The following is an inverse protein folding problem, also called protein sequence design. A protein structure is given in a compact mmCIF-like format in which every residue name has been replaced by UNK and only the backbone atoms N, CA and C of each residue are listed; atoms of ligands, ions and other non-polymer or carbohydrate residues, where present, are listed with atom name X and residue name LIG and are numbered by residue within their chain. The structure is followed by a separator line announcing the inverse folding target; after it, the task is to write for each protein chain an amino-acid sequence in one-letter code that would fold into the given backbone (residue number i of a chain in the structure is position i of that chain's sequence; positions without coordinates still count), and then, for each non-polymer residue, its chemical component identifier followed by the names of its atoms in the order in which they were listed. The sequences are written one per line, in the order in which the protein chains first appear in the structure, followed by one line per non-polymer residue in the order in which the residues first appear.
data_IF_633365245431
#
_entry.id   IF_633365245431
#
_cell.length_a   1.000
_cell.length_b   1.000
_cell.length_c   1.000
_cell.angle_alpha   90.00
_cell.angle_beta   90.00
_cell.angle_gamma   90.00
#
_symmetry.space_group_name_H-M   'P 1'
#
loop_
_entity.id
_entity.type
_entity.pdbx_description
1 polymer ?
#
# COMPACT_ATOMS: atom_id res chain seq x y z
N UNK A 1 12.02 27.66 1.17
CA UNK A 1 10.53 26.65 1.82
C UNK A 1 10.56 25.86 1.47
N UNK A 2 9.62 24.08 2.36
CA UNK A 2 9.72 22.83 2.07
C UNK A 2 9.09 22.75 0.86
N UNK A 3 9.91 21.78 -0.41
CA UNK A 3 9.17 21.44 -0.89
C UNK A 3 8.14 20.00 -1.01
N UNK A 4 6.75 20.15 -0.98
CA UNK A 4 6.13 19.29 -0.74
C UNK A 4 5.63 18.62 -1.93
N UNK A 5 6.01 16.78 -2.89
CA UNK A 5 5.32 16.21 -3.34
C UNK A 5 4.34 15.01 -3.22
N UNK A 6 3.35 14.59 -3.63
CA UNK A 6 2.42 13.42 -3.70
C UNK A 6 2.89 12.89 -5.15
N UNK A 7 3.14 11.88 -5.07
CA UNK A 7 3.47 11.46 -6.21
C UNK A 7 2.40 9.82 -6.59
N UNK A 8 1.25 9.78 -7.19
CA UNK A 8 0.17 8.96 -8.03
C UNK A 8 1.39 7.85 -8.73
N UNK A 9 1.46 6.77 -8.73
CA UNK A 9 2.51 5.59 -9.65
C UNK A 9 1.61 4.56 -9.45
N UNK A 10 1.86 3.99 -10.35
CA UNK A 10 1.31 2.68 -11.02
C UNK A 10 2.56 1.52 -10.37
N UNK A 11 1.54 0.55 -10.61
CA UNK A 11 2.26 -1.11 -9.65
C UNK A 11 3.76 -1.18 -10.80
N UNK A 12 4.49 -1.73 -9.91
CA UNK A 12 6.07 -1.70 -10.41
C UNK A 12 7.09 -0.68 -11.30
N UNK A 13 6.30 0.38 -10.97
CA UNK A 13 6.47 1.87 -11.61
C UNK A 13 8.07 2.21 -11.18
N UNK A 14 8.70 2.06 -10.02
CA UNK A 14 10.17 1.99 -9.54
C UNK A 14 9.64 3.03 -8.31
N UNK A 15 8.79 3.56 -7.52
CA UNK A 15 8.32 4.46 -6.61
C UNK A 15 9.13 3.69 -5.11
N UNK A 16 9.41 2.71 -4.92
CA UNK A 16 10.56 2.31 -3.89
C UNK A 16 11.80 3.13 -4.00
N UNK A 17 12.24 2.21 -5.58
CA UNK A 17 13.77 2.49 -5.87
C UNK A 17 13.91 3.99 -5.63
N UNK A 18 13.18 4.77 -6.59
CA UNK A 18 13.46 6.39 -6.42
C UNK A 18 13.42 6.93 -4.97
N UNK A 19 12.34 6.35 -3.91
CA UNK A 19 12.59 7.06 -2.32
C UNK A 19 13.94 6.07 -1.81
N UNK A 20 14.25 5.48 -2.48
CA UNK A 20 15.57 5.21 -1.51
C UNK A 20 16.89 6.12 -2.42
N UNK A 21 16.49 6.00 -3.56
CA UNK A 21 17.63 6.94 -4.29
C UNK A 21 17.89 8.19 -3.65
N UNK A 22 16.37 8.65 -3.54
CA UNK A 22 16.70 10.32 -3.28
C UNK A 22 16.66 10.67 -2.00
N UNK A 23 16.27 9.88 -0.87
CA UNK A 23 16.80 9.33 0.44
C UNK A 23 18.45 9.72 0.90
N UNK A 24 18.97 8.39 -0.33
CA UNK A 24 20.26 8.67 -0.20
C UNK A 24 20.88 9.94 -0.79
N UNK A 25 20.84 10.46 -1.40
CA UNK A 25 21.60 11.58 -2.38
C UNK A 25 21.09 12.39 -0.95
N UNK A 26 20.12 13.10 -0.63
CA UNK A 26 19.76 13.54 0.34
C UNK A 26 20.17 13.92 1.71
N UNK A 27 20.30 12.32 2.20
CA UNK A 27 21.77 12.32 3.39
C UNK A 27 22.95 12.47 3.41
N UNK A 28 23.49 12.67 2.35
CA UNK A 28 24.50 12.90 1.71
C UNK A 28 24.45 14.27 1.82
N UNK A 29 23.51 15.62 1.80
CA UNK A 29 23.82 16.36 1.87
C UNK A 29 23.48 17.08 3.12
N UNK A 30 22.73 16.88 4.28
CA UNK A 30 22.17 16.96 5.22
C UNK A 30 22.53 16.46 6.57
N UNK A 31 23.54 17.30 7.65
CA UNK A 31 23.47 16.57 8.92
C UNK A 31 22.08 15.91 9.95
N UNK A 32 21.00 16.69 9.34
CA UNK A 32 19.70 16.13 9.86
C UNK A 32 18.79 14.63 9.47
N UNK A 33 17.94 14.05 10.05
CA UNK A 33 17.38 12.74 9.81
C UNK A 33 16.96 13.31 8.44
N UNK A 34 16.94 11.80 7.55
CA UNK A 34 15.97 11.79 6.63
C UNK A 34 15.53 10.65 7.12
N UNK A 35 13.71 10.38 6.85
CA UNK A 35 12.92 9.27 7.08
C UNK A 35 12.30 8.79 6.09
N UNK A 36 12.17 7.54 6.13
CA UNK A 36 11.57 6.72 5.12
C UNK A 36 10.54 6.06 6.10
N UNK A 37 9.36 6.43 6.10
CA UNK A 37 8.32 6.00 6.98
C UNK A 37 7.14 5.21 5.85
N UNK A 38 6.89 3.61 6.09
CA UNK A 38 6.39 2.92 5.39
C UNK A 38 5.42 2.07 6.43
N UNK A 39 4.59 1.29 6.04
CA UNK A 39 2.93 0.90 6.93
C UNK A 39 3.62 -0.15 7.57
N UNK A 40 3.60 -0.91 6.53
CA UNK A 40 4.30 -2.58 7.17
C UNK A 40 5.44 -2.89 7.51
N UNK A 41 5.95 -4.12 8.11
CA UNK A 41 7.19 -4.59 8.68
C UNK A 41 7.87 -5.36 7.23
N UNK A 42 6.93 -5.74 6.39
CA UNK A 42 6.92 -6.04 5.17
C UNK A 42 7.71 -4.90 4.34
N UNK A 43 6.65 -4.28 3.97
CA UNK A 43 7.55 -3.17 3.66
C UNK A 43 8.78 -2.37 3.38
N UNK A 44 8.95 -2.15 5.39
CA UNK A 44 10.10 -1.30 5.76
C UNK A 44 11.74 -2.51 5.68
N UNK A 45 11.21 -3.83 5.50
CA UNK A 45 12.49 -4.74 5.00
C UNK A 45 12.22 -4.83 3.76
N UNK A 46 11.73 -4.77 3.11
CA UNK A 46 11.82 -4.83 1.51
C UNK A 46 12.64 -3.55 0.98
N UNK A 47 12.45 -2.23 1.93
CA UNK A 47 12.98 -1.01 1.52
C UNK A 47 14.85 -0.98 2.05
N UNK A 48 14.72 -1.29 3.40
CA UNK A 48 16.10 -2.18 3.88
C UNK A 48 16.69 -2.81 3.04
N UNK A 49 16.19 -3.76 2.76
CA UNK A 49 16.92 -4.82 1.38
C UNK A 49 17.16 -4.27 0.06
N UNK A 50 16.14 -3.35 -0.46
CA UNK A 50 16.84 -2.50 -1.50
C UNK A 50 18.14 -1.40 -1.41
N UNK A 51 17.86 -1.04 -0.14
CA UNK A 51 18.75 -0.56 -0.06
C UNK A 51 19.94 -0.79 0.51
N UNK A 52 20.37 -1.96 0.87
CA UNK A 52 21.44 -2.58 1.34
C UNK A 52 22.06 -3.05 -0.38
N UNK A 53 21.11 -3.22 -0.57
CA UNK A 53 21.45 -3.90 -2.49
C UNK A 53 21.94 -3.16 -3.63
N UNK A 54 21.55 -1.67 -3.20
CA UNK A 54 22.09 -0.40 -3.98
C UNK A 54 23.35 -0.17 -3.24
N UNK A 55 23.31 0.31 -2.19
CA UNK A 55 24.55 1.56 -1.59
C UNK A 55 25.33 0.75 -0.70
N UNK A 56 24.66 -0.79 0.10
CA UNK A 56 25.88 -1.54 0.47
C UNK A 56 25.74 -1.23 2.46
N UNK A 57 25.18 -0.16 2.61
CA UNK A 57 25.48 0.56 4.04
C UNK A 57 24.46 1.26 3.92
N UNK A 58 23.33 1.60 4.94
CA UNK A 58 22.59 2.67 5.23
C UNK A 58 23.54 3.98 6.19
N UNK A 59 23.56 5.12 5.78
CA UNK A 59 23.82 6.09 6.35
C UNK A 59 22.91 6.20 8.02
N UNK A 60 24.02 6.62 8.79
CA UNK A 60 23.64 6.89 9.91
C UNK A 60 22.25 7.74 10.55
N UNK A 61 22.43 9.26 9.81
CA UNK A 61 21.55 10.22 9.27
C UNK A 61 20.31 9.59 8.61
N UNK A 62 19.90 8.41 7.91
CA UNK A 62 18.96 7.66 7.62
C UNK A 62 18.30 6.59 8.21
N UNK A 63 17.20 6.75 8.85
CA UNK A 63 15.98 6.08 9.03
C UNK A 63 15.18 5.13 8.29
N UNK A 64 14.57 4.08 8.14
CA UNK A 64 13.25 3.28 7.76
C UNK A 64 12.71 2.81 8.51
N UNK A 65 11.49 3.51 9.22
CA UNK A 65 10.67 3.16 10.21
C UNK A 65 9.15 2.73 9.96
N UNK A 66 8.30 2.24 10.64
CA UNK A 66 7.37 2.01 10.66
C UNK A 66 6.35 2.97 10.71
N UNK A 67 4.82 3.29 10.40
CA UNK A 67 4.47 4.61 10.41
C UNK A 67 3.88 3.95 11.89
N UNK A 68 3.53 3.02 12.91
CA UNK A 68 3.46 3.68 14.08
C UNK A 68 4.17 3.83 15.03
N UNK A 69 5.50 3.29 14.54
CA UNK A 69 6.78 3.44 15.63
C UNK A 69 7.22 4.52 15.59
N UNK A 70 6.79 5.46 14.41
CA UNK A 70 7.20 6.99 13.89
C UNK A 70 6.31 7.54 14.81
N UNK A 71 4.96 7.42 14.77
CA UNK A 71 3.50 7.90 15.69
C UNK A 71 4.36 7.67 17.29
N UNK A 72 4.69 6.69 17.57
CA UNK A 72 5.10 6.33 19.07
C UNK A 72 6.41 7.56 19.47
N UNK A 73 7.15 7.06 18.56
CA UNK A 73 8.43 7.96 18.76
C UNK A 73 8.68 9.15 18.81
N UNK A 74 8.05 9.73 17.86
CA UNK A 74 8.08 11.29 17.46
C UNK A 74 6.99 12.19 18.37
N UNK A 75 5.63 11.69 18.27
CA UNK A 75 4.76 12.23 18.55
C UNK A 75 3.98 11.78 20.11
N UNK A 76 4.27 10.63 20.51
CA UNK A 76 3.80 10.27 21.40
C UNK A 76 4.23 10.31 22.98
N UNK A 77 5.17 9.31 22.74
CA UNK A 77 6.03 8.72 24.06
C UNK A 77 6.98 10.70 24.70
N UNK A 78 7.15 11.72 23.48
CA UNK A 78 7.29 12.80 24.18
C UNK A 78 6.47 13.55 24.95
N UNK A 79 5.26 13.14 24.39
CA UNK A 79 3.59 14.51 24.78
C UNK A 79 2.79 13.67 25.66
N UNK A 80 2.91 12.32 25.84
CA UNK A 80 1.77 11.40 26.40
C UNK A 80 1.41 11.99 27.65
N UNK A 81 1.95 12.77 28.42
CA UNK A 81 1.88 12.91 29.35
C UNK A 81 1.33 14.44 29.75
N UNK A 82 1.29 14.78 28.94
CA UNK A 82 0.29 16.37 28.56
C UNK A 82 -1.03 15.89 28.02
N UNK A 83 -1.18 14.77 27.75
CA UNK A 83 -2.89 14.20 27.40
C UNK A 83 -3.24 13.62 28.47
N UNK A 84 -2.11 12.81 29.35
CA UNK A 84 -2.67 11.44 30.30
C UNK A 84 -1.47 12.00 31.34
N UNK A 85 -1.71 12.81 32.00
CA UNK A 85 -0.68 12.77 33.37
C UNK A 85 0.43 11.65 34.04
N UNK A 86 -0.52 10.74 34.17
CA UNK A 86 0.18 9.28 34.80
C UNK A 86 1.06 8.60 33.87
N UNK A 87 1.22 9.57 32.66
CA UNK A 87 2.27 8.42 31.59
C UNK A 87 2.84 9.33 31.63
N UNK A 88 3.48 10.50 32.21
CA UNK A 88 4.45 10.72 32.57
C UNK A 88 6.21 10.17 32.25
N UNK A 89 6.17 9.48 33.41
CA UNK A 89 7.05 8.45 33.95
C UNK A 89 6.94 6.78 33.41
N UNK A 90 5.84 6.56 32.91
CA UNK A 90 5.67 5.20 32.57
C UNK A 90 6.16 5.32 30.75
N UNK A 91 6.15 3.96 30.82
CA UNK A 91 6.65 3.37 29.21
C UNK A 91 5.41 2.90 28.91
N UNK A 92 5.21 2.86 27.56
CA UNK A 92 4.39 2.88 26.70
C UNK A 92 4.64 2.26 25.50
N UNK A 93 3.39 1.40 25.24
CA UNK A 93 3.77 0.22 23.91
C UNK A 93 2.55 0.39 23.27
N UNK A 94 2.30 -0.72 22.29
CA UNK A 94 1.33 -0.49 21.06
C UNK A 94 0.36 -1.53 21.68
N UNK A 95 -0.97 -1.96 22.16
CA UNK A 95 -1.56 -3.21 22.28
C UNK A 95 -2.40 -3.07 20.62
N UNK A 96 -1.85 -4.73 20.15
CA UNK A 96 -3.16 -5.09 19.24
C UNK A 96 -4.44 -5.81 19.60
N UNK A 97 -4.67 -5.53 20.44
CA UNK A 97 -5.78 -6.34 21.09
C UNK A 97 -7.31 -5.24 20.87
N UNK A 98 -8.60 -5.52 20.63
CA UNK A 98 -9.83 -4.55 20.49
C UNK A 98 -9.94 -3.83 21.69
N UNK A 99 -10.37 -2.59 21.64
CA UNK A 99 -10.66 -1.83 22.37
C UNK A 99 -11.74 -2.43 23.76
N UNK A 100 -11.90 -2.40 24.75
CA UNK A 100 -12.74 -2.89 25.63
C UNK A 100 -14.33 -2.65 25.00
N UNK A 101 -14.79 -3.73 24.56
CA UNK A 101 -16.62 -3.09 23.99
C UNK A 101 -17.29 -4.67 24.91
N UNK A 102 -18.61 -3.53 25.30
CA UNK A 102 -19.66 -4.55 25.76
C UNK A 102 -20.34 -5.00 24.12
N UNK A 103 -21.18 -6.00 24.36
CA UNK A 103 -21.94 -6.39 23.44
C UNK A 103 -23.67 -6.13 24.05
N UNK A 104 -24.44 -5.27 23.56
CA UNK A 104 -25.60 -4.69 23.53
C UNK A 104 -26.47 -5.28 22.66
N UNK A 105 -27.18 -6.12 22.45
CA UNK A 105 -28.49 -6.31 20.74
C UNK A 105 -27.64 -7.02 20.22
N UNK A 106 -26.37 -7.68 20.42
CA UNK A 106 -25.78 -8.13 19.13
C UNK A 106 -24.72 -7.29 18.83
N UNK A 107 -24.47 -6.20 19.04
CA UNK A 107 -23.50 -5.10 18.32
C UNK A 107 -22.30 -4.71 20.06
N UNK A 108 -21.30 -5.02 19.10
CA UNK A 108 -19.95 -4.42 19.92
C UNK A 108 -19.91 -2.85 20.34
N UNK A 109 -20.35 -2.04 21.31
CA UNK A 109 -20.40 -0.94 21.69
C UNK A 109 -18.95 -0.82 22.55
N UNK A 110 -17.98 0.21 22.41
CA UNK A 110 -17.14 0.62 23.11
C UNK A 110 -17.83 1.72 23.99
N UNK A 111 -17.61 0.85 24.87
CA UNK A 111 -17.44 1.63 26.27
C UNK A 111 -16.38 2.43 26.96
N UNK A 112 -16.20 3.61 26.44
CA UNK A 112 -15.40 5.07 27.61
C UNK A 112 -15.91 6.14 27.83
N UNK A 113 -16.68 6.37 29.15
CA UNK A 113 -17.22 8.15 28.93
C UNK A 113 -16.19 8.63 28.21
N UNK A 114 -16.73 9.52 27.42
CA UNK A 114 -16.83 11.00 26.16
C UNK A 114 -15.14 11.76 27.01
N UNK A 115 -15.07 11.69 27.87
CA UNK A 115 -14.29 12.59 29.20
C UNK A 115 -12.97 11.95 29.42
N UNK A 116 -13.04 10.37 29.67
CA UNK A 116 -12.20 9.81 30.09
C UNK A 116 -11.28 9.09 28.90
N UNK A 117 -10.35 9.78 28.49
CA UNK A 117 -9.13 9.80 27.80
C UNK A 117 -8.44 8.14 28.14
N UNK A 118 -8.39 7.88 29.46
CA UNK A 118 -7.41 6.56 29.71
C UNK A 118 -8.20 5.90 29.37
N UNK A 119 -8.97 5.56 29.71
CA UNK A 119 -10.54 4.47 29.14
C UNK A 119 -10.43 4.17 27.79
N UNK A 120 -10.37 5.48 27.12
CA UNK A 120 -10.38 5.47 25.34
C UNK A 120 -8.94 4.94 25.01
N UNK A 121 -8.04 5.40 25.73
CA UNK A 121 -7.04 5.38 24.73
C UNK A 121 -5.95 3.77 24.94
N UNK A 122 -6.16 3.36 26.65
CA UNK A 122 -4.98 2.59 27.06
C UNK A 122 -6.13 1.48 27.82
N UNK A 123 -5.12 0.89 27.34
CA UNK A 123 -5.74 -0.95 28.02
C UNK A 123 -4.83 -0.74 29.54
N UNK A 124 -5.55 -1.43 30.51
CA UNK A 124 -4.79 -1.96 31.65
C UNK A 124 -3.42 -1.99 32.39
N UNK A 125 -2.74 -2.33 31.73
CA UNK A 125 -1.57 -1.94 31.32
C UNK A 125 -1.17 -0.61 30.90
N UNK A 126 -1.24 0.54 30.64
CA UNK A 126 -1.31 1.65 30.21
C UNK A 126 -0.39 1.54 28.48
N UNK A 127 -0.70 0.64 27.92
CA UNK A 127 -0.51 0.31 26.44
C UNK A 127 -1.72 1.00 25.61
N UNK A 128 -1.45 1.36 24.40
CA UNK A 128 -2.33 2.45 23.71
C UNK A 128 -2.40 1.53 22.40
N UNK A 129 -3.65 1.49 22.67
CA UNK A 129 -5.11 0.46 21.57
C UNK A 129 -4.48 0.79 20.12
N UNK A 130 -3.91 0.20 19.09
CA UNK A 130 -3.66 0.20 17.70
C UNK A 130 -4.64 1.08 17.14
N UNK A 131 -5.61 0.79 17.40
CA UNK A 131 -6.79 1.56 16.32
C UNK A 131 -7.31 3.12 17.15
N UNK A 132 -6.51 3.37 17.80
CA UNK A 132 -6.42 4.81 18.72
C UNK A 132 -5.09 5.18 18.03
N UNK A 133 -4.34 4.67 17.95
CA UNK A 133 -2.73 5.54 18.22
C UNK A 133 -2.79 6.92 16.77
N UNK A 134 -3.32 6.61 15.76
CA UNK A 134 -2.98 8.21 15.32
C UNK A 134 -4.08 9.02 16.27
N UNK A 135 -5.49 8.66 16.53
CA UNK A 135 -5.96 9.94 17.05
C UNK A 135 -5.02 10.36 18.61
N UNK A 136 -4.67 9.63 19.29
CA UNK A 136 -4.01 9.95 20.28
C UNK A 136 -2.93 10.70 19.86
N UNK A 137 -2.07 10.70 18.58
CA UNK A 137 -0.78 11.11 18.40
C UNK A 137 -1.23 12.62 17.58
N UNK A 138 -2.26 12.76 17.43
CA UNK A 138 -2.82 14.05 16.95
C UNK A 138 -3.62 14.76 18.27
N UNK A 139 -4.10 14.13 19.31
CA UNK A 139 -4.11 14.91 20.60
C UNK A 139 -3.08 15.73 21.23
N UNK A 140 -1.83 14.68 21.03
CA UNK A 140 -0.33 15.35 21.08
C UNK A 140 -0.33 16.40 20.36
N UNK A 141 -0.38 16.33 19.18
CA UNK A 141 0.24 17.27 18.25
C UNK A 141 -0.66 18.70 18.09
N UNK A 142 -1.90 18.05 18.62
CA UNK A 142 -2.89 19.07 19.13
C UNK A 142 -2.89 20.30 19.75
N UNK A 143 -2.17 19.93 21.23
CA UNK A 143 -1.97 20.27 22.55
C UNK A 143 -0.85 20.64 22.53
N UNK A 144 0.44 20.13 22.05
CA UNK A 144 1.84 20.69 22.17
C UNK A 144 2.40 21.21 20.27
N UNK A 145 1.96 21.81 19.15
CA UNK A 145 1.65 22.24 18.16
C UNK A 145 2.96 22.57 17.30
N UNK A 146 3.29 23.82 18.01
CA UNK A 146 4.36 24.52 18.33
C UNK A 146 5.21 23.71 18.19
N UNK A 147 5.75 23.12 19.55
CA UNK A 147 6.73 22.82 20.27
C UNK A 147 7.18 20.92 18.84
N UNK A 148 6.21 20.52 18.69
CA UNK A 148 5.83 19.51 18.21
C UNK A 148 6.48 19.60 16.16
N UNK A 149 5.92 20.88 15.87
CA UNK A 149 6.36 21.58 14.64
C UNK A 149 8.32 21.76 14.67
N UNK A 150 8.25 23.04 15.77
CA UNK A 150 10.08 22.82 15.50
C UNK A 150 11.18 21.61 15.74
N UNK A 151 10.75 20.34 16.92
CA UNK A 151 11.30 19.73 16.91
C UNK A 151 11.52 18.68 15.72
N UNK A 152 10.46 18.70 15.13
CA UNK A 152 10.20 17.86 13.99
C UNK A 152 11.14 18.96 12.85
N UNK A 153 11.23 20.31 12.69
CA UNK A 153 11.84 20.74 11.77
C UNK A 153 13.65 20.60 12.36
N UNK A 154 13.88 20.11 13.57
CA UNK A 154 15.73 20.12 14.14
C UNK A 154 15.49 19.24 14.14
N UNK A 155 14.98 18.02 14.15
CA UNK A 155 15.49 16.29 13.67
C UNK A 155 15.32 15.84 12.20
N UNK A 156 14.16 16.32 10.95
CA UNK A 156 14.31 16.07 9.89
C UNK A 156 14.22 17.47 9.01
N UNK A 157 14.77 16.62 7.79
CA UNK A 157 15.02 17.68 6.62
C UNK A 157 14.51 17.50 5.91
N UNK A 158 14.07 15.48 5.25
CA UNK A 158 12.92 14.85 4.28
C UNK A 158 12.26 14.08 5.13
N UNK A 159 11.41 13.88 5.21
CA UNK A 159 10.69 12.95 5.23
C UNK A 159 9.44 12.21 4.23
N UNK A 160 9.86 10.80 3.67
CA UNK A 160 9.43 10.42 2.89
C UNK A 160 7.97 9.27 3.27
N UNK A 161 6.97 9.64 2.60
CA UNK A 161 5.87 8.54 2.96
C UNK A 161 5.38 7.55 1.82
N UNK A 162 6.04 6.04 2.15
CA UNK A 162 5.90 5.12 1.19
C UNK A 162 4.60 4.06 1.02
N UNK A 163 4.04 3.90 0.11
CA UNK A 163 2.95 2.95 0.25
C UNK A 163 1.50 3.49 1.20
N UNK A 164 1.57 5.21 0.65
CA UNK A 164 0.71 6.03 1.89
C UNK A 164 -0.85 5.54 0.73
N UNK A 165 -1.38 4.75 0.21
CA UNK A 165 -2.57 4.57 0.23
C UNK A 165 -3.39 3.34 1.82
N UNK A 166 -2.14 3.35 2.65
CA UNK A 166 -2.90 2.52 3.81
C UNK A 166 -3.22 3.53 4.51
N UNK A 167 -3.13 5.13 5.14
CA UNK A 167 -3.35 6.12 5.52
C UNK A 167 -5.00 6.18 5.64
N UNK A 168 -5.40 5.98 6.95
CA UNK A 168 -7.01 6.36 6.94
C UNK A 168 -7.06 7.43 8.52
N UNK A 169 -8.22 7.64 8.50
CA UNK A 169 -8.97 8.30 9.76
C UNK A 169 -8.13 9.63 10.32
N UNK A 170 -7.68 9.44 11.31
CA UNK A 170 -6.25 10.73 12.12
C UNK A 170 -5.42 10.40 11.42
N UNK A 171 -5.14 9.65 10.64
CA UNK A 171 -3.72 9.17 9.78
C UNK A 171 -3.19 10.88 8.97
N UNK A 172 -4.85 11.15 8.10
CA UNK A 172 -4.82 12.43 7.28
C UNK A 172 -4.87 13.82 8.29
N UNK A 173 -5.07 13.75 9.24
CA UNK A 173 -5.17 14.49 10.30
C UNK A 173 -3.46 15.34 10.35
N UNK A 174 -3.05 14.02 10.76
CA UNK A 174 -0.84 14.14 11.10
C UNK A 174 -0.76 14.71 10.06
N UNK A 175 -0.74 14.03 9.18
CA UNK A 175 -0.48 14.06 7.36
C UNK A 175 -0.58 15.87 7.21
N UNK A 176 -1.85 16.30 7.30
CA UNK A 176 -2.15 17.75 7.42
C UNK A 176 -1.34 18.56 8.10
N UNK A 177 -0.94 18.16 9.76
CA UNK A 177 -0.57 18.80 10.50
C UNK A 177 0.87 18.96 9.56
N UNK A 178 1.72 18.05 9.49
CA UNK A 178 3.25 18.20 8.91
C UNK A 178 3.47 18.83 7.39
N UNK A 179 2.17 18.30 6.89
CA UNK A 179 2.39 19.44 5.60
C UNK A 179 2.64 20.72 5.73
N UNK A 180 2.09 21.29 7.09
CA UNK A 180 2.03 22.87 7.32
C UNK A 180 3.73 23.70 7.53
N UNK A 181 4.32 22.46 7.45
CA UNK A 181 5.70 22.87 8.71
C UNK A 181 6.71 22.89 7.10
N UNK A 182 6.88 24.51 7.03
CA UNK A 182 7.63 24.54 5.59
C UNK A 182 9.01 24.34 6.03
N UNK A 183 9.45 23.75 6.87
CA UNK A 183 11.31 24.14 7.17
C UNK A 183 12.00 22.16 6.98
N UNK A 184 11.01 21.39 6.55
CA UNK A 184 10.76 19.80 6.59
C UNK A 184 9.92 19.58 4.69
N UNK A 185 10.66 18.71 4.07
CA UNK A 185 10.14 18.15 2.77
C UNK A 185 9.42 17.27 3.33
N UNK A 186 8.16 17.00 2.70
CA UNK A 186 7.49 16.07 2.55
C UNK A 186 7.47 15.02 1.25
N UNK A 187 7.71 13.79 0.83
CA UNK A 187 7.35 12.87 -0.52
C UNK A 187 6.49 12.36 -0.07
N UNK A 188 5.48 12.23 -0.69
CA UNK A 188 4.23 10.90 -0.51
C UNK A 188 4.07 10.02 -1.62
N UNK A 189 4.07 8.95 -1.67
CA UNK A 189 4.26 8.09 -3.36
C UNK A 189 3.00 7.23 -2.81
N UNK A 190 2.25 6.96 -3.15
CA UNK A 190 1.40 6.13 -3.09
C UNK A 190 0.64 5.37 -4.78
N UNK A 191 0.01 4.32 -4.37
CA UNK A 191 -0.80 3.67 -5.99
C UNK A 191 -1.92 3.35 -5.02
N UNK A 192 -3.19 4.19 -5.69
CA UNK A 192 -4.62 4.35 -4.99
C UNK A 192 -5.40 2.93 -5.38
N UNK A 193 -4.57 2.34 -6.54
CA UNK A 193 -5.26 0.86 -6.89
C UNK A 193 -4.72 -0.16 -6.18
N UNK A 194 -3.73 -0.04 -5.05
CA UNK A 194 -3.50 -1.26 -4.31
C UNK A 194 -3.72 -1.02 -3.10
N UNK A 195 -5.05 -0.40 -2.86
CA UNK A 195 -5.50 -0.11 -1.64
C UNK A 195 -6.57 -1.68 -1.17
N UNK A 196 -5.55 -2.29 -0.47
CA UNK A 196 -5.84 -3.82 0.10
C UNK A 196 -6.37 -3.92 1.56
N UNK A 197 -6.36 -3.05 2.61
CA UNK A 197 -6.00 -3.00 3.96
C UNK A 197 -6.02 -1.82 4.43
N UNK A 198 -6.90 -1.52 5.71
CA UNK A 198 -6.90 0.03 6.58
C UNK A 198 -6.54 -0.39 7.77
N UNK A 199 -5.76 1.23 8.07
CA UNK A 199 -4.95 0.64 9.49
C UNK A 199 -5.71 0.61 11.11
N UNK A 200 -7.17 1.47 10.50
CA UNK A 200 -8.03 1.66 11.46
C UNK A 200 -9.51 1.38 10.73
N UNK A 201 -10.02 1.09 11.74
CA UNK A 201 -11.68 1.31 11.42
C UNK A 201 -12.50 2.45 11.89
N UNK A 202 -11.55 3.92 11.93
CA UNK A 202 -11.87 5.05 11.98
C UNK A 202 -12.81 5.88 10.93
N UNK A 203 -13.78 6.36 10.99
CA UNK A 203 -15.30 6.85 10.52
C UNK A 203 -14.41 8.13 9.65
N UNK A 204 -13.36 9.30 10.71
CA UNK A 204 -13.21 10.30 10.22
C UNK A 204 -12.42 10.06 8.41
N UNK A 205 -12.65 11.03 7.47
CA UNK A 205 -11.70 11.11 6.21
C UNK A 205 -12.67 10.06 5.76
N UNK A 206 -13.43 9.46 5.72
CA UNK A 206 -13.82 8.05 5.01
C UNK A 206 -13.67 8.28 3.93
N UNK A 207 -14.05 9.65 3.22
CA UNK A 207 -13.96 9.54 1.88
C UNK A 207 -12.46 9.59 1.27
N UNK A 208 -11.65 9.77 1.44
CA UNK A 208 -10.18 9.50 1.46
C UNK A 208 -9.64 8.28 1.74
N UNK A 209 -10.19 7.88 2.05
CA UNK A 209 -9.88 5.83 2.51
C UNK A 209 -9.20 5.37 1.05
N UNK A 210 -8.09 5.01 0.92
CA UNK A 210 -7.55 4.42 0.41
C UNK A 210 -7.00 5.72 -1.31
N UNK A 211 -7.39 6.98 -0.67
CA UNK A 211 -7.36 8.13 -1.70
C UNK A 211 -6.49 8.47 -1.21
N UNK A 212 -5.16 9.14 -0.92
CA UNK A 212 -4.52 9.91 -0.07
C UNK A 212 -4.47 11.49 -1.32
N UNK A 213 -4.26 10.85 -2.61
CA UNK A 213 -4.45 11.82 -3.72
C UNK A 213 -5.19 12.97 -3.56
N UNK A 214 -6.63 12.74 -3.47
CA UNK A 214 -7.98 13.36 -3.33
C UNK A 214 -7.83 14.23 -2.17
N UNK A 215 -7.23 13.57 -0.71
CA UNK A 215 -7.01 14.57 0.14
C UNK A 215 -5.95 15.27 0.03
N UNK A 216 -5.00 15.43 -0.77
CA UNK A 216 -3.69 16.06 -1.23
C UNK A 216 -4.09 17.78 -2.05
N UNK A 217 -5.51 16.80 -3.08
CA UNK A 217 -5.92 17.74 -3.72
C UNK A 217 -7.05 18.62 -3.43
N UNK A 218 -7.53 18.31 -2.27
CA UNK A 218 -8.72 18.85 -1.23
C UNK A 218 -7.56 20.29 -0.80
N UNK A 219 -6.62 19.57 -0.07
CA UNK A 219 -5.90 20.22 0.41
C UNK A 219 -4.95 21.98 -0.08
N UNK A 220 -4.62 21.13 -1.35
CA UNK A 220 -4.51 22.30 -2.43
C UNK A 220 -5.60 23.51 -2.57
N UNK A 221 -7.13 22.73 -3.21
CA UNK A 221 -8.01 23.73 -3.41
C UNK A 221 -8.83 24.45 -2.10
N UNK A 222 -8.40 24.46 -0.99
CA UNK A 222 -9.09 24.82 0.30
C UNK A 222 -8.29 26.19 0.69
N UNK A 223 -7.33 26.58 0.27
CA UNK A 223 -6.18 27.81 -0.11
C UNK A 223 -5.62 27.79 1.63
N UNK A 224 -5.72 26.68 2.06
CA UNK A 224 -4.79 26.13 3.31
C UNK A 224 -3.21 26.50 3.09
N UNK A 225 -2.69 26.90 3.98
CA UNK A 225 -1.06 27.20 3.63
C UNK A 225 -0.17 26.10 3.65
N UNK A 226 -0.72 24.80 2.57
CA UNK A 226 0.03 23.85 2.35
C UNK A 226 0.17 23.76 1.38
N UNK A 227 1.80 23.76 1.13
CA UNK A 227 1.82 23.96 -0.43
C UNK A 227 2.33 22.45 -0.93
N UNK A 228 1.99 21.89 -1.60
CA UNK A 228 2.07 20.32 -2.12
C UNK A 228 1.80 20.32 -3.69
N UNK A 229 2.99 19.40 -4.27
CA UNK A 229 2.14 19.51 -5.90
C UNK A 229 2.16 17.96 -6.23
N UNK A 230 1.64 17.78 -6.84
CA UNK A 230 0.72 16.36 -7.39
C UNK A 230 1.58 15.88 -8.51
N UNK A 231 2.16 14.91 -9.08
CA UNK A 231 3.02 14.51 -10.17
C UNK A 231 1.55 13.01 -10.45
N UNK A 232 0.98 13.08 -11.39
CA UNK A 232 0.61 11.72 -11.71
C UNK A 232 1.17 11.30 -12.53
N UNK A 233 2.74 11.66 -13.90
CA UNK A 233 2.60 11.03 -14.59
C UNK A 233 4.57 10.47 -14.54
N UNK A 234 4.95 10.92 -13.64
CA UNK A 234 6.57 10.99 -13.18
C UNK A 234 6.61 8.66 -13.52
N UNK A 235 5.42 8.49 -12.69
CA UNK A 235 5.40 6.87 -12.17
C UNK A 235 4.22 5.93 -13.24
N UNK A 236 4.39 6.29 -14.20
CA UNK A 236 2.99 5.60 -14.99
C UNK A 236 3.89 4.39 -15.80
N UNK A 237 5.47 4.13 -15.89
CA UNK A 237 5.79 3.16 -16.11
C UNK A 237 6.32 2.18 -15.76
N UNK A 238 5.59 0.86 -15.61
CA UNK A 238 5.70 -0.13 -15.12
C UNK A 238 7.22 -1.11 -15.32
N UNK A 239 8.54 -1.17 -14.94
CA UNK A 239 9.66 -1.63 -14.97
C UNK A 239 9.06 -3.61 -14.68
N UNK A 240 7.78 -3.72 -14.28
CA UNK A 240 7.58 -5.02 -13.85
C UNK A 240 6.89 -5.74 -15.28
N UNK A 241 5.78 -5.31 -15.23
CA UNK A 241 5.09 -6.14 -16.27
C UNK A 241 5.01 -5.82 -17.36
N UNK A 242 4.36 -6.99 -18.43
CA UNK A 242 4.78 -6.85 -19.68
C UNK A 242 3.62 -5.86 -20.08
N UNK A 243 3.34 -5.68 -22.06
CA UNK A 243 2.39 -4.77 -22.11
C UNK A 243 0.84 -5.37 -22.21
N UNK A 244 1.09 -6.59 -22.09
CA UNK A 244 -0.14 -7.54 -22.13
C UNK A 244 -1.14 -7.16 -20.52
N UNK A 245 -0.34 -7.48 -19.76
CA UNK A 245 -0.21 -7.19 -18.22
C UNK A 245 -0.62 -5.52 -18.02
N UNK A 246 -0.08 -4.53 -18.65
CA UNK A 246 -0.35 -3.12 -18.08
C UNK A 246 -1.68 -2.98 -19.13
N UNK A 247 -1.84 -2.86 -19.99
CA UNK A 247 -3.29 -2.87 -20.51
C UNK A 247 -4.19 -3.53 -20.05
N UNK A 248 -4.16 -4.76 -19.78
CA UNK A 248 -5.42 -5.69 -18.77
C UNK A 248 -5.48 -5.09 -17.29
N UNK A 249 -4.23 -4.67 -16.38
CA UNK A 249 -4.49 -4.07 -15.30
C UNK A 249 -5.12 -2.41 -15.38
N UNK A 250 -4.94 -1.95 -16.37
CA UNK A 250 -5.46 -0.47 -16.76
C UNK A 250 -7.06 -0.43 -16.91
N UNK A 251 -7.30 -1.85 -17.25
CA UNK A 251 -8.91 -1.69 -17.82
C UNK A 251 -9.81 -1.83 -16.09
N UNK A 252 -8.47 -2.53 -15.35
CA UNK A 252 -9.41 -2.89 -14.03
C UNK A 252 -9.77 -1.00 -13.09
N UNK A 253 -8.71 -0.38 -13.60
CA UNK A 253 -9.09 1.18 -12.46
C UNK A 253 -8.90 2.32 -14.05
N UNK A 254 -9.84 2.17 -15.19
CA UNK A 254 -9.83 3.15 -15.81
C UNK A 254 -9.74 4.82 -15.47
N UNK A 255 -10.22 5.01 -14.10
CA UNK A 255 -10.35 6.35 -13.48
C UNK A 255 -8.51 6.83 -13.54
N UNK A 256 -7.98 6.38 -13.42
CA UNK A 256 -6.71 6.23 -13.30
C UNK A 256 -5.37 6.13 -14.67
N UNK A 257 -4.13 6.96 -15.13
CA UNK A 257 -3.69 7.48 -16.23
C UNK A 257 -3.59 5.81 -16.44
N UNK A 258 -3.20 5.32 -17.56
CA UNK A 258 -3.14 3.76 -17.92
C UNK A 258 -1.74 3.21 -17.72
N UNK A 259 -1.79 2.38 -17.36
CA UNK A 259 0.12 1.90 -17.07
C UNK A 259 0.72 1.53 -18.47
N UNK A 260 1.45 2.04 -18.79
CA UNK A 260 2.52 1.76 -20.23
C UNK A 260 3.74 1.04 -19.50
N UNK A 261 4.24 0.21 -20.44
CA UNK A 261 5.53 -0.74 -20.10
C UNK A 261 6.93 -0.55 -20.21
N UNK A 262 7.90 -0.35 -19.42
CA UNK A 262 8.88 0.08 -19.61
C UNK A 262 9.68 -0.74 -20.98
N UNK A 263 10.28 0.75 -21.64
CA UNK A 263 10.82 -0.13 -22.68
C UNK A 263 12.53 0.17 -22.38
N UNK A 264 12.79 0.33 -21.30
CA UNK A 264 13.86 0.37 -21.06
C UNK A 264 15.50 -1.22 -21.28
N UNK A 265 16.43 -1.47 -21.70
CA UNK A 265 17.74 -2.44 -21.83
C UNK A 265 17.06 -3.47 -20.78
N UNK A 266 17.38 -3.17 -19.84
CA UNK A 266 17.30 -4.00 -18.48
C UNK A 266 15.41 -4.96 -18.02
N UNK A 267 14.90 -4.32 -19.02
CA UNK A 267 13.38 -4.47 -18.60
C UNK A 267 13.05 -5.33 -19.93
N UNK A 268 13.85 -5.14 -21.01
CA UNK A 268 13.71 -5.67 -22.60
C UNK A 268 14.75 -6.83 -22.29
N UNK A 269 15.67 -6.95 -21.92
CA UNK A 269 16.87 -8.49 -21.93
C UNK A 269 15.62 -9.34 -20.77
N UNK A 270 15.68 -8.58 -19.99
CA UNK A 270 14.64 -9.20 -18.60
C UNK A 270 13.03 -10.24 -19.75
N UNK A 271 12.21 -9.38 -20.35
CA UNK A 271 11.15 -10.13 -21.07
C UNK A 271 11.97 -10.83 -22.35
N UNK A 272 13.22 -11.04 -22.95
CA UNK A 272 13.44 -12.21 -23.90
C UNK A 272 14.08 -13.12 -23.20
N UNK A 273 14.27 -13.65 -21.49
CA UNK A 273 14.88 -14.88 -21.46
C UNK A 273 13.78 -15.80 -21.25
N UNK A 274 12.40 -14.67 -20.67
CA UNK A 274 11.30 -15.74 -20.84
C UNK A 274 10.56 -16.12 -22.14
N UNK A 275 11.26 -17.18 -22.25
CA UNK A 275 10.56 -18.14 -23.24
C UNK A 275 9.08 -18.95 -23.93
N UNK A 276 8.10 -18.98 -23.09
CA UNK A 276 7.19 -19.22 -22.80
C UNK A 276 6.16 -17.73 -23.24
N UNK A 277 5.26 -18.47 -23.78
CA UNK A 277 4.08 -17.31 -24.53
C UNK A 277 3.49 -16.25 -23.20
N UNK A 278 3.56 -15.00 -23.39
CA UNK A 278 3.77 -13.84 -22.71
C UNK A 278 2.31 -13.45 -23.11
N UNK A 279 1.23 -13.14 -21.92
CA UNK A 279 0.10 -12.61 -21.65
C UNK A 279 -0.98 -12.79 -20.81
N UNK A 280 -1.82 -12.20 -21.04
CA UNK A 280 -3.06 -12.38 -20.07
C UNK A 280 -4.58 -13.55 -20.73
N UNK A 281 -4.05 -14.87 -20.04
CA UNK A 281 -4.89 -15.75 -20.85
C UNK A 281 -6.13 -16.16 -20.05
N UNK A 282 -7.61 -16.54 -20.62
CA UNK A 282 -8.21 -17.53 -19.62
C UNK A 282 -8.09 -18.82 -20.19
N UNK A 283 -8.60 -19.69 -18.68
CA UNK A 283 -8.13 -20.63 -18.37
C UNK A 283 -9.14 -21.72 -18.12
N UNK A 284 -9.71 -22.55 -18.65
CA UNK A 284 -10.67 -23.72 -18.16
C UNK A 284 -10.28 -24.37 -16.99
N UNK A 285 -11.37 -24.51 -16.26
CA UNK A 285 -11.37 -24.83 -14.98
C UNK A 285 -10.14 -26.46 -14.85
N UNK A 286 -10.68 -27.17 -15.92
CA UNK A 286 -10.16 -28.06 -16.28
C UNK A 286 -8.97 -28.21 -16.93
N UNK A 287 -8.10 -27.22 -17.52
CA UNK A 287 -6.88 -27.11 -17.60
C UNK A 287 -6.17 -26.15 -16.54
N UNK A 288 -6.53 -25.72 -15.66
CA UNK A 288 -5.92 -25.23 -14.61
C UNK A 288 -4.29 -25.63 -13.73
N UNK A 289 -4.63 -26.80 -13.86
CA UNK A 289 -3.60 -27.46 -13.46
C UNK A 289 -2.28 -27.63 -14.99
N UNK A 290 -2.79 -27.95 -15.82
CA UNK A 290 -1.67 -28.26 -17.51
C UNK A 290 -1.22 -26.68 -17.25
N UNK A 291 -1.39 -25.31 -16.80
CA UNK A 291 -1.40 -24.00 -17.10
C UNK A 291 -0.38 -23.81 -16.10
N UNK A 292 -0.65 -24.30 -14.56
CA UNK A 292 -0.31 -24.13 -13.53
C UNK A 292 1.10 -25.02 -13.46
N UNK A 293 1.68 -26.19 -13.89
CA UNK A 293 2.83 -27.00 -14.44
C UNK A 293 3.16 -26.14 -15.77
N UNK A 294 2.86 -26.33 -16.64
CA UNK A 294 3.42 -25.62 -18.03
C UNK A 294 4.67 -24.52 -17.33
N UNK A 295 3.64 -23.15 -16.75
CA UNK A 295 4.22 -22.07 -17.16
C UNK A 295 5.12 -21.89 -14.89
N UNK A 296 5.11 -23.09 -14.33
CA UNK A 296 5.59 -23.09 -13.05
C UNK A 296 5.05 -21.80 -12.47
N UNK A 297 3.52 -21.49 -12.18
CA UNK A 297 2.89 -20.54 -11.62
C UNK A 297 2.57 -20.82 -10.32
N UNK A 298 2.41 -19.16 -9.50
CA UNK A 298 2.22 -19.07 -8.41
C UNK A 298 0.45 -18.87 -8.13
N UNK A 299 -0.16 -19.31 -7.48
CA UNK A 299 -1.82 -19.62 -7.68
C UNK A 299 -1.90 -18.22 -6.42
N UNK A 300 -3.02 -17.42 -7.14
CA UNK A 300 -3.53 -16.45 -6.19
C UNK A 300 -4.80 -16.57 -6.19
N UNK A 301 -5.08 -16.57 -4.68
CA UNK A 301 -6.68 -16.63 -4.50
C UNK A 301 -7.28 -15.87 -3.32
N UNK A 302 -8.70 -15.11 -3.51
CA UNK A 302 -9.51 -14.05 -3.11
C UNK A 302 -9.27 -14.21 -1.59
N UNK A 303 -9.49 -15.35 -1.12
CA UNK A 303 -9.22 -15.96 0.66
C UNK A 303 -8.58 -17.22 0.27
N UNK A 304 -8.57 -17.77 1.83
CA UNK A 304 -8.15 -19.15 1.95
C UNK A 304 -9.30 -20.01 1.64
N UNK A 305 -10.30 -19.31 1.50
CA UNK A 305 -11.72 -20.48 1.32
C UNK A 305 -11.56 -21.48 0.12
N UNK A 306 -11.02 -21.03 -0.94
CA UNK A 306 -10.82 -21.67 -2.44
C UNK A 306 -10.29 -22.92 -2.40
N UNK A 307 -10.78 -24.03 -2.60
CA UNK A 307 -10.24 -25.13 -2.72
C UNK A 307 -9.25 -25.29 -4.23
N UNK A 308 -7.70 -25.43 -4.43
CA UNK A 308 -7.33 -25.57 -5.56
C UNK A 308 -6.65 -26.87 -4.92
N UNK A 309 -6.44 -28.17 -5.85
CA UNK A 309 -5.62 -28.83 -5.57
C UNK A 309 -4.40 -28.91 -6.80
N UNK A 310 -3.08 -28.48 -5.88
CA UNK A 310 -2.14 -28.08 -6.58
C UNK A 310 -0.86 -28.06 -5.40
N UNK A 311 -0.02 -28.36 -5.69
CA UNK A 311 1.06 -28.11 -4.88
C UNK A 311 2.35 -26.84 -4.91
N UNK A 312 1.92 -26.03 -5.96
CA UNK A 312 2.88 -24.65 -6.02
C UNK A 312 2.20 -24.04 -4.77
N UNK A 313 3.58 -22.88 -4.28
CA UNK A 313 3.16 -21.74 -4.28
C UNK A 313 1.87 -21.27 -4.04
N UNK A 314 0.91 -20.87 -3.26
CA UNK A 314 -0.49 -20.16 -3.00
C UNK A 314 -0.21 -18.95 -2.19
N UNK A 315 -0.89 -18.01 -2.44
CA UNK A 315 -1.26 -16.44 -1.58
C UNK A 315 -2.24 -16.40 -2.20
N UNK A 316 -2.81 -15.10 -0.73
CA UNK A 316 -4.33 -14.48 -1.26
C UNK A 316 -4.05 -13.39 -2.19
N UNK A 317 -4.91 -12.80 -2.68
CA UNK A 317 -4.67 -11.28 -3.14
C UNK A 317 -3.74 -10.61 -2.70
N UNK A 318 -3.86 -10.31 -0.93
CA UNK A 318 -3.78 -9.08 -0.63
C UNK A 318 -2.43 -9.71 0.11
N UNK A 319 -1.83 -10.82 0.35
CA UNK A 319 -0.96 -11.00 0.88
C UNK A 319 0.16 -11.17 -0.05
N UNK A 320 0.14 -11.45 -1.07
CA UNK A 320 1.45 -11.15 -2.40
C UNK A 320 1.31 -9.50 -2.46
N UNK A 321 0.75 -9.22 -1.68
CA UNK A 321 1.46 -7.33 -2.16
C UNK A 321 2.45 -7.05 -1.91
N UNK A 322 3.61 -6.71 -2.90
CA UNK A 322 5.61 -6.16 -2.55
C UNK A 322 6.02 -7.62 -3.05
N UNK A 323 5.40 -8.76 -3.55
CA UNK A 323 6.42 -9.91 -4.76
C UNK A 323 5.89 -9.61 -5.62
N UNK A 324 6.92 -10.16 -6.64
CA UNK A 324 7.07 -10.45 -8.04
C UNK A 324 7.28 -11.89 -8.21
N UNK A 325 5.83 -12.12 -9.67
CA UNK A 325 6.37 -13.67 -9.49
C UNK A 325 6.55 -13.50 -11.37
N UNK A 326 7.03 -14.60 -12.05
CA UNK A 326 7.13 -14.72 -13.43
C UNK A 326 5.44 -15.33 -13.96
N UNK A 327 5.08 -15.69 -13.11
CA UNK A 327 3.49 -16.31 -14.01
C UNK A 327 2.79 -16.64 -12.46
N UNK A 328 1.71 -16.19 -12.97
CA UNK A 328 0.30 -16.56 -12.12
C UNK A 328 -0.68 -17.03 -12.47
N UNK A 329 -1.50 -17.94 -11.62
CA UNK A 329 -2.57 -18.30 -12.12
C UNK A 329 -3.80 -17.58 -11.04
N UNK A 330 -4.71 -17.11 -11.76
CA UNK A 330 -5.49 -16.25 -10.66
C UNK A 330 -6.74 -17.10 -10.77
N UNK A 331 -7.62 -17.63 -9.56
CA UNK A 331 -8.84 -18.04 -8.86
C UNK A 331 -9.78 -16.78 -8.77
N UNK A 332 -10.44 -16.27 -9.54
CA UNK A 332 -11.55 -14.62 -9.41
C UNK A 332 -12.46 -15.43 -8.86
N UNK A 333 -13.51 -14.33 -7.85
CA UNK A 333 -14.61 -14.39 -7.54
C UNK A 333 -15.81 -14.64 -8.84
N UNK A 334 -17.00 -14.88 -8.15
CA UNK A 334 -18.17 -14.66 -8.49
C UNK A 334 -18.48 -13.33 -9.57
N UNK A 335 -17.79 -12.45 -8.40
CA UNK A 335 -18.05 -11.08 -8.84
C UNK A 335 -16.68 -10.39 -9.72
N UNK A 336 -15.55 -11.09 -10.00
CA UNK A 336 -14.84 -10.50 -11.07
C UNK A 336 -14.98 -11.73 -12.17
N UNK A 337 -15.94 -12.95 -12.15
CA UNK A 337 -16.26 -13.34 -13.32
C UNK A 337 -17.29 -12.58 -14.05
N UNK A 338 -17.77 -12.08 -13.37
CA UNK A 338 -19.63 -10.92 -14.11
C UNK A 338 -19.02 -9.96 -14.47
N UNK A 339 -17.85 -9.46 -13.43
CA UNK A 339 -16.46 -8.15 -14.43
C UNK A 339 -16.40 -8.80 -15.66
N UNK A 340 -15.72 -9.52 -15.66
CA UNK A 340 -15.29 -10.28 -17.09
C UNK A 340 -16.37 -10.29 -18.31
N UNK A 341 -17.47 -10.02 -17.45
CA UNK A 341 -18.89 -10.69 -18.88
C UNK A 341 -19.31 -9.36 -18.88
N UNK A 342 -19.14 -8.33 -18.20
CA UNK A 342 -20.02 -7.18 -18.59
C UNK A 342 -21.38 -6.98 -17.66
N UNK A 343 -21.14 -7.89 -16.62
CA UNK A 343 -22.45 -7.98 -15.99
C UNK A 343 -22.64 -7.17 -14.69
N UNK A 344 -21.26 -7.02 -13.94
CA UNK A 344 -21.47 -5.92 -12.90
C UNK A 344 -19.96 -4.57 -12.84
N UNK A 345 -20.32 -4.16 -12.41
CA UNK A 345 -19.23 -3.14 -11.42
C UNK A 345 -18.31 -3.72 -10.30
N UNK A 346 -17.30 -3.60 -10.43
CA UNK A 346 -16.43 -4.12 -8.93
C UNK A 346 -16.60 -3.45 -7.96
N UNK A 347 -16.92 -4.02 -6.79
CA UNK A 347 -16.67 -3.17 -5.50
C UNK A 347 -15.15 -2.72 -5.17
N UNK A 348 -14.85 -1.74 -4.62
CA UNK A 348 -13.37 -1.23 -4.70
C UNK A 348 -12.69 -1.90 -3.98
N UNK A 349 -12.81 -2.52 -3.27
CA UNK A 349 -12.11 -3.18 -2.22
C UNK A 349 -11.59 -4.71 -2.89
N UNK A 350 -12.74 -5.10 -3.86
CA UNK A 350 -12.44 -6.47 -5.13
C UNK A 350 -11.75 -5.67 -6.05
N UNK A 351 -12.05 -4.82 -6.70
CA UNK A 351 -11.37 -4.19 -7.72
C UNK A 351 -9.47 -3.89 -7.40
N UNK A 352 -9.40 -3.40 -6.25
CA UNK A 352 -8.30 -3.16 -5.44
C UNK A 352 -7.04 -4.52 -5.34
N UNK A 353 -7.99 -5.53 -4.78
CA UNK A 353 -7.12 -7.01 -4.37
C UNK A 353 -7.06 -7.72 -5.57
N UNK A 354 -8.14 -7.40 -7.11
CA UNK A 354 -7.82 -7.81 -8.08
C UNK A 354 -6.64 -7.34 -8.82
N UNK A 355 -6.76 -6.16 -8.76
CA UNK A 355 -5.32 -4.89 -9.01
C UNK A 355 -4.37 -5.38 -8.79
N UNK A 356 -4.10 -5.50 -7.69
CA UNK A 356 -3.05 -6.03 -6.32
C UNK A 356 -2.67 -8.12 -7.70
N UNK A 357 -3.30 -8.69 -7.55
CA UNK A 357 -3.12 -10.33 -8.24
C UNK A 357 -2.69 -9.74 -9.44
N UNK A 358 -3.69 -8.94 -10.42
CA UNK A 358 -2.98 -9.16 -11.66
C UNK A 358 -1.46 -8.34 -11.76
N UNK A 359 -1.43 -7.31 -11.05
CA UNK A 359 0.09 -6.52 -11.20
C UNK A 359 1.08 -7.71 -10.52
N UNK A 360 1.13 -8.83 -9.96
CA UNK A 360 2.19 -9.31 -9.89
C UNK A 360 2.71 -10.38 -10.68
N UNK A 361 2.27 -10.40 -11.38
CA UNK A 361 3.02 -11.60 -12.77
C UNK A 361 4.14 -10.20 -13.27
N UNK A 362 4.87 -11.02 -13.92
CA UNK A 362 6.14 -10.24 -14.75
C UNK A 362 6.08 -10.45 -16.51
N UNK A 363 5.02 -11.59 -16.73
CA UNK A 363 4.89 -12.02 -17.76
C UNK A 363 3.85 -12.55 -18.58
N UNK A 364 2.88 -14.13 -17.19
CA UNK A 364 2.09 -14.64 -18.08
C UNK A 364 0.86 -14.60 -16.93
N UNK A 365 -0.36 -14.73 -17.26
CA UNK A 365 -1.73 -14.84 -16.23
C UNK A 365 -2.68 -15.62 -16.80
N UNK A 366 -2.69 -16.50 -15.92
CA UNK A 366 -4.15 -17.46 -15.75
C UNK A 366 -4.95 -17.02 -15.38
N UNK A 367 -6.30 -16.53 -15.80
CA UNK A 367 -7.40 -16.31 -15.25
C UNK A 367 -8.23 -17.71 -14.98
N UNK A 368 -8.53 -18.31 -14.29
CA UNK A 368 -9.73 -19.76 -14.42
C UNK A 368 -10.98 -19.54 -14.26
N UNK A 369 -11.85 -19.84 -15.35
CA UNK A 369 -12.90 -19.55 -15.46
C UNK A 369 -13.74 -21.01 -15.76
N UNK A 370 -14.88 -21.04 -15.45
CA UNK A 370 -15.71 -22.18 -15.72
C UNK A 370 -16.01 -22.71 -16.96
N UNK A 371 -15.62 -24.11 -17.14
CA UNK A 371 -16.10 -24.72 -18.83
C UNK A 371 -17.17 -23.93 -19.51
N UNK A 372 -18.43 -23.69 -18.43
CA UNK A 372 -19.27 -22.85 -19.43
C UNK A 372 -19.41 -21.39 -19.59
N UNK A 373 -17.99 -20.81 -19.34
CA UNK A 373 -17.89 -19.72 -19.85
C UNK A 373 -18.06 -19.02 -21.05
N UNK A 374 -18.59 -18.05 -21.93
CA UNK A 374 -19.12 -18.66 -23.12
C UNK A 374 -18.55 -16.71 -23.59
N UNK A 375 -18.60 -15.92 -22.92
CA UNK A 375 -17.88 -14.99 -22.93
C UNK A 375 -17.33 -13.76 -22.83
N UNK A 376 -16.58 -12.68 -23.14
CA UNK A 376 -15.30 -12.10 -22.19
C UNK A 376 -15.29 -10.85 -22.94
N UNK A 377 -15.16 -9.84 -22.47
CA UNK A 377 -15.75 -8.38 -23.00
C UNK A 377 -14.34 -7.50 -23.38
N UNK A 378 -13.61 -8.40 -22.96
CA UNK A 378 -11.90 -8.04 -23.21
C UNK A 378 -10.95 -8.88 -24.37
N UNK A 379 -11.84 -9.62 -24.96
CA UNK A 379 -11.14 -10.37 -26.21
C UNK A 379 -9.69 -11.25 -25.54
N UNK A 380 -9.85 -11.82 -24.41
CA UNK A 380 -8.40 -12.60 -23.48
C UNK A 380 -8.64 -13.71 -24.19
N UNK A 381 -7.12 -13.70 -25.18
CA UNK A 381 -7.38 -15.45 -25.37
C UNK A 381 -7.54 -16.53 -24.53
N UNK A 382 -8.02 -17.41 -24.99
CA UNK A 382 -8.03 -19.09 -24.37
C UNK A 382 -6.76 -19.78 -24.20
N UNK A 383 -6.30 -19.90 -23.01
CA UNK A 383 -4.95 -21.22 -23.30
C UNK A 383 -5.61 -22.33 -23.23
N UNK A 384 -4.80 -23.44 -24.17
CA UNK A 384 -5.75 -24.50 -23.90
C UNK A 384 -4.04 -25.66 -23.84
N UNK A 385 -4.50 -26.97 -23.63
CA UNK A 385 -3.16 -27.72 -23.20
C UNK A 385 -2.77 -28.31 -24.78
N UNK A 386 -3.53 -28.27 -25.58
CA UNK A 386 -3.10 -28.42 -27.38
C UNK A 386 -2.65 -27.41 -27.45
N UNK A 387 -1.80 -26.33 -27.06
CA UNK A 387 -0.93 -25.97 -28.25
C UNK A 387 1.07 -26.43 -27.48
N UNK A 388 0.90 -27.44 -26.11
CA UNK A 388 2.06 -28.37 -26.31
C UNK A 388 1.98 -29.59 -26.70
N UNK A 389 0.99 -29.99 -27.77
CA UNK A 389 0.99 -31.31 -28.77
C UNK A 389 1.88 -30.81 -30.42
N UNK A 390 2.69 -30.08 -30.48
CA UNK A 390 2.53 -29.05 -32.21
C UNK A 390 3.92 -28.62 -31.78
N UNK A 391 5.17 -28.55 -30.44
CA UNK A 391 6.22 -28.36 -30.57
C UNK A 391 6.91 -30.14 -29.62
#
# INVERSE_FOLDING_TARGET
MGNNYCYIASAGAGKTTFVVKDAHNKASLTTKKIAIVTFTSHNQNNERQKYIDIYKHIPQNLIIIGWYTFLLEYFIRPFKGDIIEHLYDRHTSLAFVAPYSKKIAGHKIVHYNRGDLKAKFLTSDNNIYKDYLAEFAFECIKRNRTIIKNRISQIFDTIYFDESQDFCGYDFEIIKSLLKNQSVNFIITTDPRQHTYSSSNNTKHKKYKGRIDLFCEELLNNKQKTHISIDKTKFIYSHRCNASICEFSSLIHSEFPATIPCSCDSCQKRKSYFLKEQGVFLVFKRDASSFVDYYNAVILTYNNNVKVNATNLRYNFGECKGDEFESVVIYPTDDILKWLKEEIVLKPITKSKFYVAVTRALFCIGIVIPDSFKHNRFNLPTWSNKLLLND
#
